data_IF_011920108843
#
_entry.id   IF_011920108843
#
_cell.length_a   1.000
_cell.length_b   1.000
_cell.length_c   1.000
_cell.angle_alpha   90.00
_cell.angle_beta   90.00
_cell.angle_gamma   90.00
#
_symmetry.space_group_name_H-M   'P 1'
#
loop_
_entity.id
_entity.type
_entity.pdbx_description
1 polymer ?
#
# COMPACT_ATOMS: atom_id res chain seq x y z
N UNK A 1 50.18 -33.03 -55.92
CA UNK A 1 50.25 -32.87 -55.05
C UNK A 1 48.71 -32.07 -54.40
N UNK A 2 47.88 -32.75 -53.78
CA UNK A 2 47.94 -32.80 -52.29
C UNK A 2 47.84 -31.62 -51.78
N UNK A 3 46.82 -30.82 -50.99
CA UNK A 3 46.04 -31.36 -49.81
C UNK A 3 45.04 -30.23 -49.55
N UNK A 4 43.89 -30.72 -50.08
CA UNK A 4 42.86 -31.33 -49.03
C UNK A 4 42.26 -30.16 -47.97
N UNK A 5 41.31 -29.54 -47.23
CA UNK A 5 40.72 -29.70 -46.14
C UNK A 5 40.33 -27.81 -45.82
N UNK A 6 39.20 -28.01 -45.47
CA UNK A 6 38.12 -27.62 -43.96
C UNK A 6 37.26 -26.30 -44.59
N UNK A 7 35.89 -26.79 -44.86
CA UNK A 7 34.58 -25.96 -44.31
C UNK A 7 34.49 -26.18 -42.74
N UNK A 8 34.76 -25.00 -42.86
CA UNK A 8 34.37 -24.91 -40.99
C UNK A 8 33.13 -24.04 -40.91
N UNK A 9 31.58 -24.70 -40.65
CA UNK A 9 30.38 -24.51 -39.74
C UNK A 9 30.65 -23.22 -38.56
N UNK A 10 30.56 -22.22 -38.66
CA UNK A 10 30.42 -21.87 -37.91
C UNK A 10 29.23 -21.83 -37.49
N UNK A 11 29.07 -22.75 -36.60
CA UNK A 11 27.63 -23.14 -35.45
C UNK A 11 27.64 -21.68 -34.92
N UNK A 12 26.86 -20.77 -34.60
CA UNK A 12 26.36 -19.60 -34.16
C UNK A 12 26.29 -20.18 -32.62
N UNK A 13 26.86 -20.24 -31.86
CA UNK A 13 26.54 -20.67 -30.70
C UNK A 13 25.30 -19.37 -29.98
N UNK A 14 24.27 -19.81 -29.69
CA UNK A 14 23.07 -18.73 -29.40
C UNK A 14 24.13 -18.83 -27.89
N UNK A 15 24.27 -18.12 -27.26
CA UNK A 15 24.57 -18.05 -25.62
C UNK A 15 23.40 -17.35 -25.16
N UNK A 16 21.77 -18.02 -24.96
CA UNK A 16 20.64 -17.88 -24.30
C UNK A 16 21.76 -17.46 -22.81
N UNK A 17 21.97 -15.78 -22.94
CA UNK A 17 21.56 -15.08 -21.80
C UNK A 17 20.36 -14.93 -20.90
N UNK A 18 20.11 -16.70 -20.19
CA UNK A 18 19.13 -16.01 -19.08
C UNK A 18 19.28 -15.34 -18.41
N UNK A 19 19.05 -13.89 -18.64
CA UNK A 19 19.00 -13.06 -17.14
C UNK A 19 18.14 -13.41 -16.21
N UNK A 20 19.23 -14.41 -15.54
CA UNK A 20 18.24 -14.42 -14.08
C UNK A 20 18.15 -13.01 -13.64
N UNK A 21 16.67 -12.81 -14.15
CA UNK A 21 16.15 -11.66 -12.87
C UNK A 21 15.98 -11.97 -11.34
N UNK A 22 16.84 -11.59 -10.51
CA UNK A 22 16.95 -11.69 -9.64
C UNK A 22 15.80 -11.63 -8.69
N UNK A 23 14.46 -12.42 -8.05
CA UNK A 23 14.12 -12.06 -7.63
C UNK A 23 14.25 -11.28 -6.15
N UNK A 24 14.33 -10.62 -6.34
CA UNK A 24 14.83 -9.26 -5.13
C UNK A 24 13.42 -9.63 -4.38
N UNK A 25 13.43 -9.26 -3.02
CA UNK A 25 12.65 -9.37 -2.00
C UNK A 25 11.41 -9.45 -2.15
N UNK A 26 10.55 -10.68 -1.94
CA UNK A 26 9.16 -10.10 -2.26
C UNK A 26 8.63 -9.19 -1.71
N UNK A 27 9.02 -8.95 -0.38
CA UNK A 27 8.92 -8.39 0.96
C UNK A 27 9.80 -7.05 1.53
N UNK A 28 9.88 -5.75 2.10
CA UNK A 28 10.27 -5.32 2.97
C UNK A 28 9.35 -4.77 4.10
N UNK A 29 10.04 -5.36 5.36
CA UNK A 29 9.61 -4.88 6.82
C UNK A 29 10.31 -4.08 7.27
N UNK A 30 10.34 -2.74 7.94
CA UNK A 30 10.87 -2.19 8.95
C UNK A 30 11.07 -2.31 10.34
N UNK A 31 11.80 -2.56 10.72
CA UNK A 31 11.83 -2.78 12.23
C UNK A 31 12.92 -2.05 12.92
N UNK A 32 12.94 -1.87 13.91
CA UNK A 32 14.05 -1.21 15.18
C UNK A 32 13.60 -0.15 15.85
N UNK A 33 14.36 0.53 16.96
CA UNK A 33 13.94 1.44 18.15
C UNK A 33 13.42 2.65 17.53
N UNK A 34 14.19 2.95 16.38
CA UNK A 34 13.54 4.18 15.85
C UNK A 34 12.27 4.34 14.84
N UNK A 35 11.55 2.89 15.20
CA UNK A 35 9.79 2.73 14.52
C UNK A 35 9.03 2.56 15.75
N UNK A 36 7.65 2.89 15.61
CA UNK A 36 7.08 2.23 17.18
C UNK A 36 6.82 0.66 17.60
N UNK A 37 6.98 0.32 16.27
CA UNK A 37 6.96 -1.66 16.61
C UNK A 37 8.68 -2.09 17.41
N UNK A 38 9.37 -1.01 17.33
CA UNK A 38 10.90 -1.47 18.15
C UNK A 38 11.26 -2.80 16.96
N UNK A 39 11.93 -3.33 17.82
CA UNK A 39 12.32 -5.01 17.15
C UNK A 39 11.30 -6.22 17.29
N UNK A 40 9.86 -5.86 17.54
CA UNK A 40 9.33 -6.59 17.31
C UNK A 40 8.55 -7.12 15.36
N UNK A 41 9.32 -8.29 15.19
CA UNK A 41 8.70 -8.26 13.78
C UNK A 41 7.16 -8.85 13.63
N UNK A 42 6.28 -8.72 14.53
CA UNK A 42 4.72 -9.04 14.57
C UNK A 42 4.30 -7.40 14.49
N UNK A 43 4.95 -6.43 15.22
CA UNK A 43 4.57 -5.00 14.58
C UNK A 43 5.53 -4.10 13.87
N UNK A 44 6.71 -5.35 13.15
CA UNK A 44 6.69 -4.12 12.13
C UNK A 44 6.17 -3.66 10.69
N UNK A 45 6.50 -3.05 10.15
CA UNK A 45 5.54 -1.37 9.20
C UNK A 45 5.84 -1.84 7.71
N UNK A 46 5.07 -2.33 7.22
CA UNK A 46 4.94 -2.68 5.66
C UNK A 46 5.28 -1.99 4.51
N UNK A 47 6.66 -2.16 4.01
CA UNK A 47 7.18 -1.29 2.84
C UNK A 47 6.19 -2.02 1.46
N UNK A 48 5.57 -1.13 0.93
CA UNK A 48 5.00 -1.32 -0.40
C UNK A 48 5.85 -1.11 -1.74
N UNK A 49 5.68 -1.87 -2.77
CA UNK A 49 6.30 -1.61 -4.15
C UNK A 49 5.13 -1.71 -5.35
N UNK A 50 5.15 -1.30 -6.88
CA UNK A 50 4.62 -1.59 -7.22
C UNK A 50 4.71 -2.76 -8.67
N UNK A 51 3.62 -3.29 -9.38
CA UNK A 51 4.28 -4.19 -10.51
C UNK A 51 4.90 -3.10 -11.45
N UNK A 52 5.03 -1.91 -11.70
CA UNK A 52 5.97 -1.49 -12.67
C UNK A 52 7.31 -1.12 -11.71
N UNK A 53 7.70 -1.35 -10.31
CA UNK A 53 9.21 -1.30 -9.80
C UNK A 53 8.90 -2.17 -8.88
N UNK A 54 8.94 -3.56 -9.28
CA UNK A 54 8.71 -4.32 -7.70
C UNK A 54 9.90 -4.20 -7.03
N UNK A 55 11.01 -3.52 -7.62
CA UNK A 55 12.17 -3.96 -6.81
C UNK A 55 12.43 -2.53 -6.15
N UNK A 56 11.44 -1.50 -6.26
CA UNK A 56 11.27 -0.13 -5.40
C UNK A 56 10.48 -0.66 -4.27
N UNK A 57 10.81 -0.37 -3.11
CA UNK A 57 10.12 0.12 -2.05
C UNK A 57 9.84 1.12 -1.32
N UNK A 58 8.72 1.65 -1.15
CA UNK A 58 8.57 2.65 0.12
C UNK A 58 7.42 2.73 0.91
N UNK A 59 7.73 3.80 2.00
CA UNK A 59 6.76 3.81 2.83
C UNK A 59 7.27 5.35 3.83
N UNK A 60 5.66 5.97 4.02
CA UNK A 60 6.02 6.84 5.03
C UNK A 60 5.15 7.12 6.20
N UNK A 61 6.38 7.04 7.18
CA UNK A 61 6.50 6.54 8.63
C UNK A 61 7.16 7.59 9.55
N UNK A 62 6.89 7.47 10.62
CA UNK A 62 7.59 8.10 11.51
C UNK A 62 8.78 6.91 12.08
N UNK A 63 10.11 7.90 11.63
CA UNK A 63 11.77 7.94 12.28
C UNK A 63 11.89 8.76 13.44
N UNK A 64 12.64 8.12 14.53
CA UNK A 64 13.20 8.59 15.87
C UNK A 64 14.33 8.47 15.47
N UNK A 65 15.04 9.50 16.57
CA UNK A 65 16.56 9.39 17.16
C UNK A 65 17.10 8.97 17.60
N UNK A 66 15.80 8.19 18.69
CA UNK A 66 16.40 7.43 19.69
C UNK A 66 16.29 5.91 19.28
N UNK A 67 17.22 5.87 17.89
CA UNK A 67 17.92 4.26 18.14
C UNK A 67 18.08 4.30 16.48
N UNK A 68 18.32 2.54 15.95
CA UNK A 68 18.00 2.36 14.82
C UNK A 68 17.42 1.65 14.49
N UNK A 69 17.43 1.33 12.51
CA UNK A 69 16.39 0.51 12.01
C UNK A 69 16.57 -0.14 10.91
N UNK A 70 16.74 -0.97 10.51
CA UNK A 70 16.90 -1.91 9.49
C UNK A 70 15.51 -2.74 8.68
N UNK A 71 15.52 -3.41 7.55
CA UNK A 71 14.66 -3.89 6.81
C UNK A 71 15.29 -5.71 7.05
N UNK A 72 14.26 -6.71 7.16
CA UNK A 72 13.96 -7.88 7.08
C UNK A 72 12.94 -8.00 5.24
N UNK A 73 13.29 -9.45 5.25
CA UNK A 73 12.46 -9.78 3.71
C UNK A 73 11.47 -10.99 4.43
N UNK A 74 11.56 -11.48 5.31
CA UNK A 74 11.09 -12.73 6.00
C UNK A 74 10.08 -11.96 7.14
N UNK A 75 9.35 -13.07 7.92
CA UNK A 75 8.81 -12.52 9.14
C UNK A 75 9.31 -13.29 10.32
N UNK A 76 10.84 -13.93 9.76
CA UNK A 76 12.08 -14.64 10.63
C UNK A 76 12.93 -14.31 11.22
N UNK A 77 13.50 -14.08 12.12
CA UNK A 77 14.74 -13.96 11.86
C UNK A 77 16.14 -14.62 11.73
N UNK A 78 17.45 -14.17 10.78
CA UNK A 78 18.68 -14.27 10.66
C UNK A 78 18.27 -15.09 8.92
N UNK A 79 17.83 -14.59 8.11
CA UNK A 79 17.38 -14.36 7.05
C UNK A 79 18.20 -13.51 5.80
N UNK A 80 17.57 -13.30 4.84
CA UNK A 80 18.11 -12.04 4.39
C UNK A 80 17.40 -10.61 4.82
N UNK A 81 18.38 -9.62 4.76
CA UNK A 81 18.20 -8.32 5.66
C UNK A 81 19.05 -7.73 4.43
N UNK A 82 18.26 -6.35 4.63
CA UNK A 82 18.98 -5.17 4.21
C UNK A 82 20.15 -3.90 5.24
N UNK A 83 20.52 -3.70 5.12
CA UNK A 83 21.28 -2.88 6.05
C UNK A 83 22.29 -1.73 5.82
N UNK A 84 22.95 -1.30 6.87
CA UNK A 84 23.76 0.03 6.16
C UNK A 84 25.04 -0.57 5.93
N UNK A 85 25.42 -1.87 5.53
CA UNK A 85 27.12 -2.03 5.79
C UNK A 85 27.77 -2.37 6.76
N UNK A 86 29.40 -1.87 6.94
CA UNK A 86 30.09 -1.68 7.42
C UNK A 86 30.14 -0.92 8.76
N UNK A 87 29.38 0.06 8.98
CA UNK A 87 29.16 0.96 9.93
C UNK A 87 27.37 1.63 10.00
N UNK A 88 27.34 1.86 11.41
CA UNK A 88 26.13 2.66 11.40
C UNK A 88 26.03 3.53 10.01
N UNK A 89 24.96 4.32 10.09
CA UNK A 89 25.04 4.88 9.06
C UNK A 89 23.63 5.84 9.73
N UNK A 90 24.22 7.30 9.51
CA UNK A 90 23.10 8.39 9.86
C UNK A 90 22.64 9.26 8.38
N UNK A 91 21.52 8.64 8.17
CA UNK A 91 20.89 8.72 6.67
C UNK A 91 20.70 10.28 6.60
N UNK A 92 21.59 11.12 5.42
CA UNK A 92 21.43 12.40 5.16
C UNK A 92 19.78 12.30 4.22
N UNK A 93 19.18 13.67 4.61
CA UNK A 93 17.90 13.85 3.49
C UNK A 93 18.04 14.00 2.48
N UNK A 94 17.16 13.28 1.34
CA UNK A 94 17.67 13.34 -0.20
C UNK A 94 18.98 13.09 -0.62
N UNK A 95 19.81 12.54 0.21
CA UNK A 95 21.29 11.98 -0.16
C UNK A 95 20.96 10.45 -0.35
N UNK A 96 21.11 9.67 -1.27
CA UNK A 96 21.22 7.83 -1.51
C UNK A 96 22.53 7.71 -0.52
N UNK A 97 21.86 6.89 0.09
CA UNK A 97 23.28 5.58 0.89
C UNK A 97 22.85 4.28 0.42
N UNK A 98 24.23 3.83 1.18
CA UNK A 98 24.22 2.20 0.06
C UNK A 98 23.08 1.25 0.90
N UNK A 99 22.52 0.70 0.44
CA UNK A 99 21.64 -0.59 1.18
C UNK A 99 21.96 -1.71 0.79
N UNK A 100 22.62 -2.21 1.65
CA UNK A 100 23.24 -3.37 1.79
C UNK A 100 22.70 -5.07 2.08
N UNK A 101 22.61 -6.09 0.99
CA UNK A 101 22.30 -7.06 1.85
C UNK A 101 23.36 -8.05 2.54
N UNK A 102 22.39 -8.62 3.87
CA UNK A 102 23.15 -9.31 4.63
C UNK A 102 24.10 -10.58 3.95
N UNK A 103 23.76 -10.80 3.03
CA UNK A 103 24.47 -12.15 1.94
C UNK A 103 25.88 -11.45 1.38
N UNK A 104 26.06 -10.15 0.74
CA UNK A 104 27.08 -9.88 0.91
C UNK A 104 28.14 -9.28 1.92
N UNK A 105 26.76 -8.73 3.14
CA UNK A 105 27.73 -8.17 4.42
C UNK A 105 27.31 -8.78 5.41
N UNK A 106 27.77 -9.50 6.21
CA UNK A 106 27.02 -10.26 7.39
C UNK A 106 27.24 -9.43 8.57
N UNK A 107 27.62 -7.76 8.85
CA UNK A 107 27.69 -7.43 9.67
C UNK A 107 26.36 -6.61 9.89
N UNK A 108 25.58 -6.17 11.23
CA UNK A 108 24.88 -6.51 11.87
C UNK A 108 24.53 -4.58 12.05
N UNK A 109 24.62 -3.81 11.06
CA UNK A 109 24.83 -2.59 11.17
C UNK A 109 23.86 -1.68 10.01
N UNK A 110 23.40 -0.49 11.17
CA UNK A 110 21.75 -0.32 11.09
C UNK A 110 21.76 1.32 10.51
N UNK A 111 20.92 1.81 9.87
CA UNK A 111 20.63 3.06 9.99
C UNK A 111 19.82 3.97 11.00
N UNK A 112 19.99 5.23 11.00
CA UNK A 112 20.09 6.20 12.29
C UNK A 112 19.51 7.37 11.61
N UNK A 113 18.56 8.31 11.53
CA UNK A 113 18.20 9.77 11.31
C UNK A 113 18.83 10.66 12.63
N UNK A 114 19.05 12.32 12.02
CA UNK A 114 19.47 13.21 13.02
C UNK A 114 17.97 13.91 13.09
N UNK A 115 17.19 13.32 12.86
CA UNK A 115 15.48 14.12 13.45
C UNK A 115 14.78 12.99 13.20
N UNK A 116 14.10 13.36 14.92
CA UNK A 116 12.86 12.69 14.56
C UNK A 116 11.83 13.32 13.83
N UNK A 117 11.18 12.56 12.43
CA UNK A 117 10.27 13.42 11.79
C UNK A 117 9.61 12.27 10.94
N UNK A 118 8.41 12.47 10.53
CA UNK A 118 8.05 11.51 9.10
C UNK A 118 8.62 11.33 8.02
N UNK A 119 9.46 10.48 7.51
CA UNK A 119 9.94 10.72 6.27
C UNK A 119 9.16 9.33 5.61
N UNK A 120 9.56 10.16 3.73
CA UNK A 120 9.26 8.98 2.61
C UNK A 120 10.57 8.39 3.12
N UNK A 121 10.38 7.13 2.62
CA UNK A 121 11.60 6.31 2.93
C UNK A 121 11.35 5.55 1.17
N UNK A 122 12.50 5.66 0.69
CA UNK A 122 12.12 4.48 -0.50
C UNK A 122 14.01 4.08 -0.69
N UNK A 123 13.32 2.42 -0.54
CA UNK A 123 14.60 1.41 -0.88
C UNK A 123 14.54 0.79 -2.55
N UNK A 124 15.36 1.14 -3.15
CA UNK A 124 15.58 0.47 -4.50
C UNK A 124 17.06 -0.65 -4.27
N UNK A 125 16.24 -2.31 -4.21
CA UNK A 125 17.28 -3.19 -4.52
C UNK A 125 17.95 -3.57 -5.76
N UNK A 126 17.78 -2.71 -6.86
CA UNK A 126 18.33 -3.00 -7.83
C UNK A 126 19.68 -2.00 -8.16
N UNK A 127 19.27 -0.56 -7.65
CA UNK A 127 20.45 0.41 -7.21
C UNK A 127 21.06 0.13 -6.01
N UNK A 128 20.86 -0.84 -5.18
CA UNK A 128 21.32 -1.02 -3.86
C UNK A 128 21.25 0.35 -2.99
N UNK A 129 20.24 1.24 -3.01
CA UNK A 129 20.44 2.30 -2.59
C UNK A 129 18.88 2.51 -1.36
N UNK A 130 19.22 3.87 -0.78
CA UNK A 130 18.39 3.75 0.38
C UNK A 130 17.90 5.47 0.62
N UNK A 131 17.09 5.97 0.30
CA UNK A 131 16.61 7.52 0.42
C UNK A 131 15.96 7.84 1.65
N UNK A 132 15.79 8.66 2.34
CA UNK A 132 15.00 9.04 2.94
C UNK A 132 14.97 11.06 2.69
N UNK A 133 13.74 11.46 2.78
CA UNK A 133 12.77 12.54 2.55
C UNK A 133 12.14 12.77 3.69
N UNK A 134 12.19 14.53 4.12
CA UNK A 134 10.82 14.52 4.88
C UNK A 134 10.07 14.39 4.42
N UNK A 135 8.68 13.71 5.03
CA UNK A 135 7.15 13.93 4.33
C UNK A 135 7.02 15.14 4.62
N UNK A 136 5.35 15.27 3.75
CA UNK A 136 5.38 16.70 3.64
C UNK A 136 4.20 16.74 5.40
N UNK A 137 3.53 15.82 5.63
CA UNK A 137 2.91 15.30 6.60
C UNK A 137 3.71 15.31 7.98
N UNK A 138 3.55 16.41 8.94
CA UNK A 138 4.39 16.15 9.94
C UNK A 138 3.56 16.56 11.80
N UNK A 139 2.23 16.56 11.13
CA UNK A 139 1.46 17.06 12.20
C UNK A 139 1.02 15.67 13.64
N UNK A 140 0.84 14.88 13.10
CA UNK A 140 1.20 13.72 13.84
C UNK A 140 2.01 12.42 13.47
N UNK A 141 2.69 11.62 14.35
CA UNK A 141 3.68 10.55 14.06
C UNK A 141 2.87 9.59 13.40
N UNK A 142 3.65 9.30 11.78
CA UNK A 142 2.95 8.21 11.38
C UNK A 142 3.62 6.61 11.65
N UNK A 143 2.66 6.02 12.54
CA UNK A 143 3.33 4.60 12.70
C UNK A 143 2.90 3.32 11.49
N UNK A 144 2.05 3.45 10.46
CA UNK A 144 1.54 2.33 9.40
C UNK A 144 1.04 3.19 8.11
N UNK A 145 1.61 2.21 7.42
CA UNK A 145 1.79 2.93 6.13
C UNK A 145 0.45 2.07 5.37
N UNK A 146 -0.70 1.03 6.37
CA UNK A 146 -1.39 0.96 5.79
C UNK A 146 -2.24 0.08 7.03
N UNK A 147 -3.23 -0.29 7.39
CA UNK A 147 -3.76 -1.15 7.95
C UNK A 147 -4.71 -2.09 7.19
N UNK A 148 -5.30 -3.14 8.47
CA UNK A 148 -5.66 -4.32 7.42
C UNK A 148 -7.39 -4.71 8.01
N UNK A 149 -8.10 -4.81 7.93
CA UNK A 149 -9.44 -5.42 8.25
C UNK A 149 -9.44 -7.18 8.02
N UNK A 150 -9.91 -7.76 8.85
CA UNK A 150 -9.48 -9.09 9.00
C UNK A 150 -10.68 -9.89 10.16
N UNK A 151 -11.07 -10.61 9.98
CA UNK A 151 -12.18 -11.19 10.63
C UNK A 151 -13.44 -11.94 9.38
N UNK A 152 -14.16 -13.11 10.03
CA UNK A 152 -15.35 -14.05 9.46
C UNK A 152 -16.27 -12.95 8.62
N UNK A 153 -15.74 -11.76 8.68
CA UNK A 153 -17.60 -10.54 8.02
C UNK A 153 -16.19 -10.32 7.09
N UNK A 154 -15.11 -10.45 6.90
CA UNK A 154 -14.04 -9.51 5.77
C UNK A 154 -13.63 -10.79 4.89
N UNK A 155 -13.69 -10.27 3.53
CA UNK A 155 -13.40 -11.31 2.22
C UNK A 155 -12.74 -12.01 2.02
N UNK A 156 -11.45 -12.00 3.41
CA UNK A 156 -10.30 -12.60 3.31
C UNK A 156 -10.49 -13.48 4.72
N UNK A 157 -11.58 -13.76 5.15
CA UNK A 157 -12.07 -14.45 6.72
C UNK A 157 -10.53 -13.68 7.80
N UNK A 158 -10.25 -14.87 8.14
CA UNK A 158 -9.39 -14.89 9.44
C UNK A 158 -7.45 -15.04 9.08
N UNK A 159 -8.02 -14.65 7.28
CA UNK A 159 -6.67 -15.07 7.12
C UNK A 159 -5.97 -13.51 7.15
N UNK A 160 -4.46 -13.30 7.58
CA UNK A 160 -3.63 -12.04 7.83
C UNK A 160 -3.64 -12.00 6.78
N UNK A 161 -2.97 -12.62 5.72
CA UNK A 161 -2.16 -12.51 4.53
C UNK A 161 -3.42 -12.11 3.74
N UNK A 162 -4.44 -11.96 3.33
CA UNK A 162 -5.88 -11.97 2.72
C UNK A 162 -6.59 -10.57 3.52
N UNK A 163 -5.84 -10.21 4.27
CA UNK A 163 -7.19 -8.68 5.07
C UNK A 163 -6.86 -7.78 4.22
N UNK A 164 -8.29 -7.31 4.16
CA UNK A 164 -8.82 -6.19 3.25
C UNK A 164 -7.88 -4.93 3.65
N UNK A 165 -6.94 -4.32 2.71
CA UNK A 165 -6.29 -3.00 2.93
C UNK A 165 -7.25 -1.60 3.43
N UNK A 166 -6.84 -0.79 3.97
CA UNK A 166 -7.39 0.31 4.35
C UNK A 166 -6.00 1.70 4.48
N UNK A 167 -6.47 1.84 3.36
CA UNK A 167 -5.29 2.98 2.74
C UNK A 167 -5.40 4.85 3.31
N UNK A 168 -4.24 4.94 4.31
CA UNK A 168 -4.45 6.62 4.39
C UNK A 168 -4.81 7.34 3.35
N UNK A 169 -5.43 8.45 3.97
CA UNK A 169 -5.88 9.28 2.92
C UNK A 169 -4.92 10.20 2.92
N UNK A 170 -5.09 10.92 1.45
CA UNK A 170 -4.21 11.63 0.64
C UNK A 170 -3.43 13.21 2.01
N UNK A 171 -4.76 13.83 2.46
CA UNK A 171 -4.78 14.81 3.23
C UNK A 171 -4.03 14.72 4.49
N UNK A 172 -4.89 13.78 5.35
CA UNK A 172 -4.49 12.65 6.60
C UNK A 172 -4.30 11.83 6.85
N UNK A 173 -2.80 11.26 6.43
CA UNK A 173 -2.20 9.89 6.76
C UNK A 173 -2.74 9.38 7.99
N UNK A 174 -3.25 9.49 8.72
CA UNK A 174 -3.78 9.18 10.07
C UNK A 174 -4.37 8.43 9.68
N UNK A 175 -5.75 8.56 8.91
CA UNK A 175 -7.28 8.35 8.76
C UNK A 175 -7.24 7.16 7.81
N UNK A 176 -7.33 6.04 7.55
CA UNK A 176 -7.41 4.81 6.99
C UNK A 176 -8.71 4.57 6.52
N UNK A 177 -8.98 4.09 4.93
CA UNK A 177 -10.26 3.98 4.38
C UNK A 177 -10.32 3.34 3.42
N UNK A 178 -11.35 2.31 3.69
CA UNK A 178 -11.89 1.41 2.45
C UNK A 178 -13.53 1.23 1.91
N UNK A 179 -13.71 0.85 0.99
CA UNK A 179 -15.17 0.10 0.73
C UNK A 179 -15.02 -0.98 0.49
N UNK A 180 -15.83 -1.86 1.42
CA UNK A 180 -15.55 -2.86 1.08
C UNK A 180 -16.99 -3.82 1.19
N UNK A 181 -17.16 -5.28 0.65
CA UNK A 181 -18.35 -6.08 0.85
C UNK A 181 -17.81 -6.65 2.04
N UNK A 182 -18.70 -6.22 3.14
CA UNK A 182 -18.80 -7.42 4.56
C UNK A 182 -19.90 -8.41 4.40
N UNK A 183 -19.86 -9.84 4.96
CA UNK A 183 -20.55 -10.70 5.53
C UNK A 183 -21.24 -10.01 6.89
N UNK A 184 -22.26 -11.48 7.59
CA UNK A 184 -22.47 -11.38 8.87
C UNK A 184 -21.19 -12.11 9.41
N UNK A 185 -20.79 -11.33 10.99
CA UNK A 185 -19.66 -12.31 11.07
C UNK A 185 -18.51 -11.01 11.65
N UNK A 186 -17.66 -11.52 12.44
CA UNK A 186 -16.82 -10.44 13.26
C UNK A 186 -15.58 -9.96 12.58
N UNK A 187 -15.24 -8.50 12.95
CA UNK A 187 -14.04 -8.19 12.43
C UNK A 187 -13.39 -7.52 13.53
N UNK A 188 -11.90 -7.33 13.08
CA UNK A 188 -11.03 -6.33 13.60
C UNK A 188 -9.60 -5.61 12.80
N UNK A 189 -9.14 -4.68 12.79
CA UNK A 189 -7.93 -4.34 12.49
C UNK A 189 -6.73 -4.67 12.90
N UNK A 190 -6.02 -5.20 11.71
CA UNK A 190 -4.37 -5.40 12.08
C UNK A 190 -3.60 -4.60 11.56
N UNK A 191 -2.19 -3.90 12.18
CA UNK A 191 -1.33 -3.37 11.71
C UNK A 191 -0.23 -4.15 10.39
N UNK A 192 -0.24 -4.97 10.54
CA UNK A 192 0.50 -6.42 8.98
C UNK A 192 0.16 -7.48 8.90
N UNK A 193 -0.29 -7.29 7.29
CA UNK A 193 -0.77 -8.31 6.88
C UNK A 193 0.48 -9.73 6.57
N UNK A 194 1.63 -9.01 6.55
CA UNK A 194 2.70 -10.40 6.70
C UNK A 194 3.24 -11.43 7.47
N UNK A 195 2.35 -10.79 9.00
CA UNK A 195 2.99 -11.55 10.35
C UNK A 195 1.96 -12.35 10.63
N UNK A 196 1.75 -12.73 12.06
CA UNK A 196 0.64 -13.45 12.70
C UNK A 196 -0.26 -12.57 13.62
N UNK A 197 -0.74 -13.57 14.12
CA UNK A 197 -1.83 -12.74 15.43
C UNK A 197 -1.08 -12.24 17.02
N UNK A 198 -0.17 -12.66 16.80
CA UNK A 198 0.42 -11.83 17.69
C UNK A 198 1.42 -10.28 17.70
N UNK A 199 0.45 -9.86 17.00
CA UNK A 199 0.38 -8.38 16.17
C UNK A 199 0.14 -7.54 17.25
N UNK A 200 0.03 -6.10 17.44
CA UNK A 200 -0.62 -5.63 18.30
C UNK A 200 -1.79 -4.79 17.26
N UNK A 201 -3.35 -5.27 17.40
CA UNK A 201 -4.37 -5.07 16.59
C UNK A 201 -4.91 -3.51 17.24
N UNK A 202 -5.83 -2.57 16.66
CA UNK A 202 -6.80 -2.10 17.02
C UNK A 202 -8.04 -2.43 17.62
N UNK A 203 -8.44 -2.53 18.22
CA UNK A 203 -9.50 -3.42 18.72
C UNK A 203 -11.26 -2.67 19.48
N UNK A 204 -11.94 -3.27 19.28
CA UNK A 204 -12.88 -2.35 19.29
C UNK A 204 -13.60 -1.90 21.35
N UNK A 205 -14.08 -1.11 21.11
CA UNK A 205 -13.68 -0.53 22.80
C UNK A 205 -15.42 -1.44 23.13
N UNK A 206 -15.38 -1.87 24.77
CA UNK A 206 -16.05 -2.48 24.93
C UNK A 206 -17.26 -1.56 25.40
N UNK A 207 -17.13 -0.26 25.44
CA UNK A 207 -17.76 1.09 26.01
C UNK A 207 -18.31 1.85 25.18
N UNK A 208 -18.27 1.61 23.82
CA UNK A 208 -18.34 2.68 22.84
C UNK A 208 -17.90 2.02 21.05
N UNK A 209 -18.76 1.57 20.52
CA UNK A 209 -18.79 0.83 19.32
C UNK A 209 -18.18 1.45 18.30
N UNK A 210 -18.21 3.06 18.47
CA UNK A 210 -17.19 3.80 17.46
C UNK A 210 -16.04 4.38 17.90
N UNK A 211 -15.50 3.77 19.09
CA UNK A 211 -14.34 3.59 19.52
C UNK A 211 -13.50 2.28 19.63
N UNK A 212 -12.10 2.64 19.56
CA UNK A 212 -11.02 1.46 19.84
C UNK A 212 -10.05 1.88 20.87
N UNK A 213 -9.35 0.51 20.94
CA UNK A 213 -8.04 0.67 22.02
C UNK A 213 -7.01 -0.19 20.96
N UNK A 214 -5.59 0.10 21.13
CA UNK A 214 -4.73 -0.30 20.63
C UNK A 214 -4.27 -1.43 21.64
N UNK A 215 -3.99 -2.36 21.04
CA UNK A 215 -3.39 -3.87 22.46
C UNK A 215 -5.19 -4.00 23.20
N UNK A 216 -4.55 -4.85 24.01
CA UNK A 216 -6.17 -5.10 24.94
C UNK A 216 -6.43 -6.38 24.79
N UNK A 217 -7.35 -6.59 25.10
CA UNK A 217 -8.32 -7.88 25.29
C UNK A 217 -8.88 -8.05 23.56
N UNK A 218 -8.96 -8.96 23.93
CA UNK A 218 -9.30 -9.51 21.83
C UNK A 218 -11.02 -9.12 21.28
N UNK A 219 -11.39 -7.66 21.52
CA UNK A 219 -12.77 -7.00 20.94
C UNK A 219 -13.32 -6.67 19.68
N UNK A 220 -13.90 -7.54 19.52
CA UNK A 220 -13.98 -6.94 17.85
C UNK A 220 -15.52 -6.61 17.26
N UNK A 221 -15.42 -5.97 16.08
CA UNK A 221 -16.67 -5.26 15.89
C UNK A 221 -17.59 -7.18 15.52
N UNK A 222 -18.82 -6.53 15.41
CA UNK A 222 -19.45 -7.70 14.80
C UNK A 222 -21.07 -6.74 13.63
N UNK A 223 -20.84 -7.49 12.44
CA UNK A 223 -21.52 -6.98 11.30
C UNK A 223 -22.70 -7.67 11.46
N UNK A 224 -23.80 -6.90 11.43
CA UNK A 224 -25.63 -7.56 11.87
C UNK A 224 -25.74 -7.65 10.70
N UNK A 225 -25.44 -7.16 9.27
CA UNK A 225 -26.03 -7.56 7.69
C UNK A 225 -24.89 -7.41 7.07
N UNK A 226 -25.19 -8.08 5.87
CA UNK A 226 -23.99 -8.35 4.61
C UNK A 226 -24.54 -7.43 4.02
N UNK A 227 -23.77 -6.38 3.41
CA UNK A 227 -23.78 -5.82 2.69
C UNK A 227 -22.45 -4.59 2.60
N UNK A 228 -22.30 -3.59 0.94
CA UNK A 228 -20.97 -2.70 1.27
C UNK A 228 -20.79 -1.67 2.08
N UNK A 229 -20.16 -1.44 2.87
CA UNK A 229 -19.90 -0.60 3.98
C UNK A 229 -18.00 0.26 3.49
N UNK A 230 -19.05 1.38 3.46
CA UNK A 230 -17.69 2.58 3.67
C UNK A 230 -17.36 2.54 5.49
N UNK A 231 -15.74 1.90 5.21
CA UNK A 231 -15.16 2.12 6.76
C UNK A 231 -14.00 3.04 6.91
N UNK A 232 -14.03 3.93 8.00
CA UNK A 232 -12.58 4.73 8.20
C UNK A 232 -12.51 4.66 9.75
N UNK A 233 -11.21 4.21 9.61
CA UNK A 233 -10.37 4.53 10.65
C UNK A 233 -9.59 5.56 10.80
N UNK A 234 -9.65 6.05 12.37
CA UNK A 234 -8.74 7.38 12.64
C UNK A 234 -7.74 7.14 13.99
N UNK A 235 -6.44 6.69 13.73
CA UNK A 235 -5.35 6.30 14.65
C UNK A 235 -5.36 7.17 15.51
N UNK A 236 -5.22 8.63 15.30
CA UNK A 236 -5.20 9.79 16.49
C UNK A 236 -6.44 10.02 17.33
N UNK A 237 -7.70 9.58 16.47
CA UNK A 237 -8.71 9.95 17.65
C UNK A 237 -9.17 8.50 18.44
N UNK A 238 -8.35 7.64 18.06
CA UNK A 238 -9.46 6.21 18.39
C UNK A 238 -10.53 6.30 17.83
N UNK A 239 -10.98 6.61 16.83
CA UNK A 239 -12.44 6.33 16.23
C UNK A 239 -12.34 5.32 15.03
N UNK A 240 -13.37 4.52 14.42
CA UNK A 240 -14.06 3.53 13.44
C UNK A 240 -15.35 4.01 13.27
N UNK A 241 -15.51 4.35 11.54
CA UNK A 241 -16.91 4.22 11.40
C UNK A 241 -17.40 3.17 10.17
N UNK A 242 -18.13 2.14 10.33
CA UNK A 242 -18.33 1.39 9.60
C UNK A 242 -19.69 2.02 9.17
N UNK A 243 -19.82 2.30 7.90
CA UNK A 243 -21.25 2.89 7.81
C UNK A 243 -21.77 2.33 6.46
N UNK A 244 -22.91 1.26 6.05
CA UNK A 244 -23.19 1.17 4.65
C UNK A 244 -23.18 1.80 4.08
N UNK A 245 -22.15 1.90 2.84
CA UNK A 245 -22.77 2.63 1.57
C UNK A 245 -23.83 2.41 0.84
N UNK A 246 -24.22 3.97 1.38
CA UNK A 246 -26.08 4.40 0.46
C UNK A 246 -25.23 5.05 -0.69
N UNK A 247 -25.31 3.92 -1.55
CA UNK A 247 -24.91 4.79 -3.00
C UNK A 247 -26.02 5.51 -3.39
N UNK A 248 -25.66 6.79 -2.97
CA UNK A 248 -25.98 7.96 -3.46
C UNK A 248 -25.38 7.93 -5.12
N UNK A 249 -25.94 7.22 -6.05
CA UNK A 249 -26.23 7.64 -7.49
C UNK A 249 -26.56 8.52 -7.73
N UNK A 250 -26.18 9.77 -7.48
CA UNK A 250 -26.66 11.23 -7.51
C UNK A 250 -28.02 11.33 -6.92
N UNK A 251 -27.64 12.20 -5.47
CA UNK A 251 -28.68 12.54 -4.78
C UNK A 251 -29.81 13.85 -4.75
N UNK A 252 -29.49 14.67 -6.05
CA UNK A 252 -30.34 15.77 -6.36
C UNK A 252 -29.28 16.50 -7.48
N UNK A 253 -30.32 16.61 -8.26
CA UNK A 253 -30.00 17.73 -9.09
C UNK A 253 -30.64 19.13 -9.40
N UNK A 254 -30.02 20.15 -9.06
CA UNK A 254 -30.57 21.67 -9.45
C UNK A 254 -31.07 21.55 -10.88
N UNK A 255 -32.56 21.85 -11.01
CA UNK A 255 -32.58 22.32 -12.69
C UNK A 255 -31.99 23.32 -12.84
N UNK A 256 -31.69 23.71 -13.98
CA UNK A 256 -31.36 25.20 -14.74
C UNK A 256 -31.94 24.81 -16.18
N UNK A 257 -33.17 25.71 -15.95
CA UNK A 257 -34.06 26.05 -16.84
C UNK A 257 -33.06 26.69 -18.25
N UNK A 258 -33.28 26.63 -19.60
CA UNK A 258 -32.65 27.59 -20.92
C UNK A 258 -31.47 27.18 -21.48
N UNK A 259 -30.74 25.16 -21.23
CA UNK A 259 -29.77 25.00 -21.56
C UNK A 259 -29.91 24.15 -23.32
N UNK A 260 -29.45 24.37 -23.91
CA UNK A 260 -28.86 23.44 -25.56
C UNK A 260 -28.52 22.21 -24.94
N UNK A 261 -28.50 21.21 -25.67
CA UNK A 261 -28.74 19.95 -25.08
C UNK A 261 -27.53 19.74 -26.28
N UNK A 262 -26.20 18.96 -25.77
CA UNK A 262 -25.16 18.76 -26.84
C UNK A 262 -24.90 16.90 -26.35
N UNK A 263 -24.84 15.80 -27.72
CA UNK A 263 -24.70 14.73 -27.88
C UNK A 263 -23.01 14.12 -27.81
N UNK A 264 -22.76 13.13 -27.12
CA UNK A 264 -21.12 12.66 -27.13
C UNK A 264 -21.18 11.52 -27.03
N UNK A 265 -20.21 10.84 -28.00
CA UNK A 265 -20.13 9.24 -27.49
C UNK A 265 -18.77 8.97 -26.28
N UNK A 266 -19.18 7.45 -25.95
CA UNK A 266 -18.46 6.98 -24.76
C UNK A 266 -16.64 7.53 -24.86
N UNK A 267 -16.30 7.71 -25.53
CA UNK A 267 -15.34 8.70 -25.61
C UNK A 267 -14.75 9.68 -25.68
N UNK A 268 -16.11 10.84 -25.67
CA UNK A 268 -16.12 12.12 -24.94
C UNK A 268 -16.63 12.71 -26.63
N UNK A 269 -16.42 12.48 -28.08
CA UNK A 269 -16.30 13.21 -28.73
C UNK A 269 -17.79 13.64 -29.21
N UNK A 270 -18.03 14.65 -29.50
CA UNK A 270 -19.17 15.43 -29.70
C UNK A 270 -19.92 15.07 -30.92
N UNK A 271 -21.39 15.04 -30.70
CA UNK A 271 -22.02 13.98 -31.48
C UNK A 271 -23.39 15.16 -32.45
N UNK A 272 -23.48 14.80 -33.91
CA UNK A 272 -24.06 15.54 -34.45
C UNK A 272 -25.91 15.15 -34.66
N UNK A 273 -26.61 15.95 -34.67
CA UNK A 273 -27.78 14.74 -34.75
C UNK A 273 -28.57 13.91 -36.30
N UNK A 274 -27.41 14.37 -36.86
CA UNK A 274 -27.48 13.71 -38.31
C UNK A 274 -26.67 12.30 -38.51
N UNK A 275 -25.56 12.33 -36.97
CA UNK A 275 -24.82 10.90 -36.94
C UNK A 275 -25.02 9.89 -35.95
N UNK A 276 -26.42 10.29 -35.01
CA UNK A 276 -26.42 9.17 -34.43
C UNK A 276 -26.96 7.57 -35.12
N UNK A 277 -26.49 6.62 -34.47
CA UNK A 277 -27.00 5.55 -34.49
C UNK A 277 -28.01 4.52 -33.15
N UNK A 278 -28.21 3.71 -33.21
CA UNK A 278 -28.71 2.96 -32.20
C UNK A 278 -27.03 2.62 -31.54
N UNK A 279 -27.11 3.22 -29.80
CA UNK A 279 -26.41 2.80 -29.02
C UNK A 279 -25.90 3.92 -27.48
N UNK A 280 -25.41 3.65 -26.91
CA UNK A 280 -24.97 4.30 -25.87
C UNK A 280 -23.98 5.66 -26.06
N UNK A 281 -24.80 6.56 -25.60
CA UNK A 281 -24.38 8.13 -25.68
C UNK A 281 -23.94 8.79 -24.74
N UNK A 282 -23.88 9.72 -24.15
CA UNK A 282 -23.81 10.84 -22.67
C UNK A 282 -24.66 12.01 -23.32
N UNK A 283 -25.29 12.47 -23.00
CA UNK A 283 -26.27 13.74 -23.11
C UNK A 283 -25.77 14.33 -21.82
N UNK A 284 -25.44 15.68 -22.71
CA UNK A 284 -25.09 17.04 -21.91
C UNK A 284 -25.99 17.82 -22.26
N UNK A 285 -26.64 18.44 -20.97
CA UNK A 285 -27.64 19.38 -20.96
C UNK A 285 -27.01 20.63 -20.00
N UNK A 286 -26.42 21.96 -20.44
CA UNK A 286 -25.94 22.71 -19.47
C UNK A 286 -24.38 21.81 -18.65
N UNK A 287 -24.60 21.65 -17.17
CA UNK A 287 -23.92 21.13 -16.17
C UNK A 287 -24.38 19.67 -15.83
N UNK A 288 -25.62 19.39 -16.56
CA UNK A 288 -26.04 17.73 -16.15
C UNK A 288 -25.38 16.86 -17.74
N UNK A 289 -25.24 15.83 -17.19
CA UNK A 289 -24.47 14.81 -17.55
C UNK A 289 -25.22 13.65 -17.66
N UNK A 290 -25.67 12.98 -18.46
CA UNK A 290 -26.50 11.43 -18.23
C UNK A 290 -25.71 10.11 -19.37
N UNK A 291 -26.36 9.19 -19.34
CA UNK A 291 -26.57 8.11 -20.09
C UNK A 291 -27.55 7.97 -20.95
N UNK A 292 -27.98 7.66 -22.42
CA UNK A 292 -29.14 7.45 -23.26
C UNK A 292 -28.70 6.53 -24.50
N UNK A 293 -30.08 5.74 -24.62
CA UNK A 293 -29.65 4.73 -24.95
C UNK A 293 -30.65 5.05 -26.43
N UNK A 294 -29.84 5.32 -27.80
CA UNK A 294 -31.01 5.52 -28.83
C UNK A 294 -30.42 4.20 -29.80
N UNK A 295 -32.27 3.95 -30.29
CA UNK A 295 -32.86 2.45 -30.60
C UNK A 295 -32.88 2.86 -31.32
#
# INVERSE_FOLDING_TARGET
>A
MKTDFIRKMFCSLALAVTVLTANAAERLLIVGEAVWGGWSIDNSIVMFNSTENPDVFKATVNLSTNGTFKFLTTTDWGNLEYRAGDNDVTLTADVASDLVSSEENSNDKQFKVSETANYDIVCDLTAKTIVVKKAKYQTNLLKHTALWMVGSATPGGWSIGEGTMLVPTVDNPTVFKATVNLAEGEMKIAVNNQTGFGQTFYLRDTTDETKMVFGGDDNKWNITKAGTYDVTVDVVNMTISITETNSSGISSAESASNVTTALYDLGGNRLSSRTLRPGCYIQKKGSYTRKVMVK
#
